data_IF_697655315160
#
_entry.id   IF_697655315160
#
_cell.length_a   1.000
_cell.length_b   1.000
_cell.length_c   1.000
_cell.angle_alpha   90.00
_cell.angle_beta   90.00
_cell.angle_gamma   90.00
#
_symmetry.space_group_name_H-M   'P 1'
#
loop_
_entity.id
_entity.type
_entity.pdbx_description
1 polymer ?
#
# COMPACT_ATOMS: atom_id res chain seq x y z
N UNK A 1 2.11 -10.66 22.59
CA UNK A 1 3.34 -10.28 22.06
C UNK A 1 3.47 -9.79 20.39
N UNK A 2 3.74 -8.43 20.41
CA UNK A 2 3.32 -7.80 18.97
C UNK A 2 4.47 -8.59 17.82
N UNK A 3 4.26 -9.61 17.50
CA UNK A 3 4.92 -10.24 16.58
C UNK A 3 5.69 -8.85 15.37
N UNK A 4 7.13 -8.76 15.60
CA UNK A 4 7.94 -7.99 14.66
C UNK A 4 7.44 -7.81 12.68
N UNK A 5 6.31 -7.40 12.70
CA UNK A 5 5.96 -7.31 11.54
C UNK A 5 6.71 -6.20 11.35
N UNK A 6 7.39 -6.63 9.93
CA UNK A 6 8.62 -5.71 9.14
C UNK A 6 7.31 -4.38 8.13
N UNK A 7 6.93 -3.98 8.92
CA UNK A 7 5.57 -2.77 8.42
C UNK A 7 6.12 -1.73 7.29
N UNK A 8 7.06 -1.50 7.88
CA UNK A 8 8.26 -0.49 7.14
C UNK A 8 9.19 -0.68 5.61
N UNK A 9 9.25 -1.99 6.00
CA UNK A 9 9.86 -2.93 4.16
C UNK A 9 9.02 -3.42 3.97
N UNK A 10 8.07 -4.19 4.35
CA UNK A 10 6.97 -4.71 3.46
C UNK A 10 5.47 -4.55 4.05
N UNK A 11 4.50 -3.20 3.87
CA UNK A 11 3.89 -2.77 4.19
C UNK A 11 2.33 -3.49 3.29
N UNK A 12 2.86 -4.23 2.02
CA UNK A 12 1.89 -4.39 1.16
C UNK A 12 1.97 -6.12 1.80
N UNK A 13 3.16 -6.63 2.62
CA UNK A 13 2.58 -8.35 2.96
C UNK A 13 2.03 -8.26 4.14
N UNK A 14 1.82 -7.08 5.16
CA UNK A 14 0.91 -6.74 6.07
C UNK A 14 -0.63 -6.62 6.12
N UNK A 15 -0.44 -5.75 4.95
CA UNK A 15 -2.17 -5.35 4.20
C UNK A 15 -2.83 -6.71 4.11
N UNK A 16 -2.18 -8.05 2.88
CA UNK A 16 -2.16 -9.03 2.50
C UNK A 16 -2.66 -9.94 3.49
N UNK A 17 -1.72 -10.01 4.35
CA UNK A 17 -2.04 -11.05 5.98
C UNK A 17 -3.32 -10.59 6.32
N UNK A 18 -3.44 -9.47 7.06
CA UNK A 18 -5.16 -8.91 7.71
C UNK A 18 -6.17 -9.13 6.18
N UNK A 19 -5.71 -9.15 5.22
CA UNK A 19 -7.03 -9.67 3.85
C UNK A 19 -7.29 -10.88 4.04
N UNK A 20 -6.05 -11.98 4.40
CA UNK A 20 -6.27 -12.95 4.19
C UNK A 20 -6.75 -13.86 5.59
N UNK A 21 -6.50 -12.87 6.86
CA UNK A 21 -7.49 -12.75 8.27
C UNK A 21 -9.15 -13.05 7.77
N UNK A 22 -9.00 -11.73 7.42
CA UNK A 22 -10.71 -11.73 6.93
C UNK A 22 -11.35 -12.47 5.93
N UNK A 23 -10.94 -13.34 5.60
CA UNK A 23 -11.35 -14.43 4.32
C UNK A 23 -12.12 -15.53 5.69
N UNK A 24 -11.55 -15.67 6.67
CA UNK A 24 -11.84 -16.63 8.01
C UNK A 24 -13.17 -16.26 8.98
N UNK A 25 -13.58 -15.02 8.43
CA UNK A 25 -14.74 -14.37 9.73
C UNK A 25 -15.13 -13.48 8.74
N UNK A 26 -16.37 -12.88 9.63
CA UNK A 26 -17.49 -12.07 8.85
C UNK A 26 -16.34 -10.83 7.93
N UNK A 27 -16.64 -10.74 6.95
CA UNK A 27 -15.30 -10.30 6.05
C UNK A 27 -15.38 -8.39 5.88
N UNK A 28 -15.72 -8.40 6.91
CA UNK A 28 -16.05 -6.31 6.97
C UNK A 28 -15.18 -6.06 7.97
N UNK A 29 -14.29 -5.39 7.94
CA UNK A 29 -13.12 -4.05 8.37
C UNK A 29 -11.99 -4.66 8.45
N UNK A 30 -11.16 -4.91 7.48
CA UNK A 30 -9.79 -5.48 7.52
C UNK A 30 -9.09 -3.99 7.02
N UNK A 31 -9.70 -3.27 6.35
CA UNK A 31 -9.46 -2.37 5.74
C UNK A 31 -9.14 -1.15 6.71
N UNK A 32 -10.14 -0.92 8.37
CA UNK A 32 -10.43 -0.19 9.10
C UNK A 32 -9.36 -0.70 9.60
N UNK A 33 -8.79 -1.70 10.06
CA UNK A 33 -8.01 -2.56 11.11
C UNK A 33 -6.60 -2.07 10.11
N UNK A 34 -7.16 -2.18 8.98
CA UNK A 34 -5.24 -1.95 8.63
C UNK A 34 -4.79 -0.50 8.97
N UNK A 35 -6.10 0.45 8.37
CA UNK A 35 -5.48 1.76 8.86
C UNK A 35 -5.32 2.08 9.98
N UNK A 36 -5.76 1.56 11.51
CA UNK A 36 -6.19 1.45 12.98
C UNK A 36 -4.49 1.73 13.06
N UNK A 37 -3.73 -0.10 12.17
CA UNK A 37 -2.99 -0.95 12.41
C UNK A 37 -1.63 0.40 11.81
N UNK A 38 -1.67 1.13 11.04
CA UNK A 38 -0.57 1.86 10.41
C UNK A 38 -0.96 3.17 11.17
N UNK A 39 -2.18 3.92 11.51
CA UNK A 39 -1.90 4.94 12.37
C UNK A 39 -1.59 4.93 13.81
N UNK A 40 -1.48 3.85 14.17
CA UNK A 40 -0.80 3.42 15.70
C UNK A 40 0.74 2.94 15.63
N UNK A 41 1.29 2.64 14.07
CA UNK A 41 2.88 2.84 14.07
C UNK A 41 3.02 3.85 13.76
N UNK A 42 2.50 4.86 13.49
CA UNK A 42 3.10 5.95 12.88
C UNK A 42 3.01 7.24 13.76
N UNK A 43 2.81 7.00 14.95
CA UNK A 43 3.19 8.24 16.14
C UNK A 43 4.17 8.65 16.14
N UNK A 44 4.38 10.23 16.90
CA UNK A 44 5.18 11.00 16.65
C UNK A 44 6.07 10.36 16.29
N UNK A 45 7.55 9.81 16.94
CA UNK A 45 8.58 9.28 17.43
C UNK A 45 8.96 8.46 15.72
N UNK A 46 7.95 8.03 15.15
CA UNK A 46 8.00 6.66 14.15
C UNK A 46 7.91 7.51 12.73
N UNK A 47 7.48 8.63 12.76
CA UNK A 47 7.36 8.89 11.37
C UNK A 47 8.06 9.75 10.97
N UNK A 48 9.30 10.00 11.90
CA UNK A 48 10.51 10.58 11.47
C UNK A 48 11.91 9.21 11.17
N UNK A 49 11.44 8.16 11.13
CA UNK A 49 11.98 7.02 10.56
C UNK A 49 11.74 6.74 9.18
N UNK A 50 10.27 7.15 9.02
CA UNK A 50 10.28 6.82 7.64
C UNK A 50 10.59 7.75 6.37
N UNK A 51 11.47 6.90 5.74
CA UNK A 51 11.62 7.76 4.44
C UNK A 51 11.54 8.63 3.69
N UNK A 52 11.41 9.52 3.36
CA UNK A 52 11.09 10.73 2.84
C UNK A 52 11.59 10.65 1.06
N UNK A 53 10.35 10.22 0.48
CA UNK A 53 10.27 10.95 -1.06
C UNK A 53 11.13 12.42 -1.38
N UNK A 54 10.86 12.99 -0.67
CA UNK A 54 11.60 14.46 -0.82
C UNK A 54 13.07 15.02 -1.01
N UNK A 55 13.44 13.64 0.25
CA UNK A 55 14.96 13.53 0.52
C UNK A 55 15.86 13.13 0.21
N UNK A 56 15.21 11.55 0.08
CA UNK A 56 15.75 10.61 -0.74
C UNK A 56 16.10 10.20 -1.50
N UNK A 57 17.01 10.25 -2.81
CA UNK A 57 16.90 9.23 -3.99
C UNK A 57 15.95 8.27 -4.34
N UNK A 58 15.58 7.88 -5.51
CA UNK A 58 14.48 6.70 -5.70
C UNK A 58 15.46 5.68 -5.53
N UNK A 59 16.65 5.51 -5.83
CA UNK A 59 17.46 4.19 -6.15
C UNK A 59 18.06 3.92 -4.53
N UNK A 60 17.92 4.87 -3.90
CA UNK A 60 18.50 4.48 -2.39
C UNK A 60 17.16 3.49 -1.85
N UNK A 61 16.07 3.55 -2.09
CA UNK A 61 14.49 3.31 -1.92
C UNK A 61 14.25 1.67 -2.21
N UNK A 62 14.08 1.31 -1.05
CA UNK A 62 13.70 0.06 -1.45
C UNK A 62 11.93 -0.28 -1.91
N UNK A 63 12.11 -0.90 -3.18
CA UNK A 63 10.68 -1.40 -3.71
C UNK A 63 9.39 -1.82 -2.78
N UNK A 64 8.29 -1.04 -3.19
CA UNK A 64 7.14 -1.83 -1.92
C UNK A 64 7.65 -1.61 -0.58
N UNK A 65 8.51 -0.49 -0.43
CA UNK A 65 8.42 -0.17 1.63
C UNK A 65 7.78 1.30 1.70
N UNK A 66 7.04 1.11 2.69
CA UNK A 66 6.64 2.92 3.06
C UNK A 66 7.26 3.55 2.88
N UNK A 67 6.59 4.84 2.55
CA UNK A 67 7.52 6.53 2.20
C UNK A 67 6.69 7.02 2.89
N UNK A 68 7.21 8.27 3.08
CA UNK A 68 6.30 9.40 3.54
C UNK A 68 6.97 10.51 2.05
N UNK A 69 5.72 11.34 1.59
CA UNK A 69 5.82 12.26 0.65
C UNK A 69 5.21 13.69 1.02
N UNK A 70 5.61 14.19 0.44
CA UNK A 70 5.10 16.12 0.95
C UNK A 70 5.32 16.51 -0.17
N UNK A 71 3.69 17.06 -0.45
CA UNK A 71 3.86 17.59 -2.16
C UNK A 71 2.50 18.80 -2.17
N UNK A 72 2.22 18.77 -3.33
CA UNK A 72 1.37 19.84 -3.77
C UNK A 72 0.65 18.83 -4.72
N UNK A 73 -0.45 18.41 -4.30
CA UNK A 73 -1.65 18.08 -5.27
C UNK A 73 -1.82 18.77 -6.29
N UNK A 74 -1.42 18.81 -7.67
CA UNK A 74 -1.55 19.48 -8.60
C UNK A 74 -2.87 18.78 -9.66
N UNK A 75 -3.33 18.02 -9.59
CA UNK A 75 -4.58 17.37 -10.39
C UNK A 75 -5.11 16.23 -9.45
N UNK A 76 -6.33 15.98 -9.92
CA UNK A 76 -7.18 14.97 -9.70
C UNK A 76 -7.92 14.43 -11.33
N UNK A 77 -7.10 13.27 -11.21
CA UNK A 77 -7.67 12.77 -12.47
C UNK A 77 -8.77 11.54 -12.42
N UNK A 78 -10.09 11.02 -13.21
CA UNK A 78 -11.13 10.42 -13.35
C UNK A 78 -10.51 9.21 -12.12
N UNK A 79 -11.40 8.07 -11.52
CA UNK A 79 -11.26 6.91 -10.44
C UNK A 79 -10.81 6.48 -12.11
N UNK A 80 -9.63 5.45 -11.41
CA UNK A 80 -8.92 4.02 -12.09
C UNK A 80 -10.06 3.24 -11.72
N UNK A 81 -10.02 2.07 -12.35
CA UNK A 81 -10.69 0.51 -12.29
C UNK A 81 -9.53 -0.20 -11.72
N UNK A 82 -9.22 -1.21 -10.94
CA UNK A 82 -8.25 -1.91 -10.49
C UNK A 82 -8.89 -3.09 -10.04
N UNK A 83 -8.01 -4.30 -9.68
CA UNK A 83 -8.24 -5.74 -9.09
C UNK A 83 -8.57 -5.55 -8.10
N UNK A 84 -9.49 -5.10 -6.78
CA UNK A 84 -9.13 -4.97 -5.75
C UNK A 84 -9.48 -6.42 -4.77
N UNK A 85 -9.78 -7.44 -5.53
CA UNK A 85 -9.56 -8.77 -5.25
C UNK A 85 -9.53 -9.29 -6.10
N UNK A 86 -8.13 -10.33 -6.55
CA UNK A 86 -7.43 -11.29 -7.74
C UNK A 86 -7.40 -12.50 -7.10
N UNK A 87 -7.49 -13.70 -8.08
CA UNK A 87 -7.36 -15.01 -7.75
C UNK A 87 -5.63 -15.11 -8.25
N UNK A 88 -4.80 -15.82 -7.99
CA UNK A 88 -3.44 -16.25 -8.59
C UNK A 88 -3.47 -17.92 -8.69
N UNK A 89 -2.86 -18.41 -9.85
CA UNK A 89 -2.76 -19.91 -9.91
C UNK A 89 -1.08 -20.41 -10.20
N UNK A 90 -0.38 -20.43 -9.31
CA UNK A 90 1.16 -21.50 -9.38
C UNK A 90 1.17 -22.00 -10.24
N UNK A 91 1.88 -21.67 -11.22
CA UNK A 91 1.94 -22.88 -12.56
C UNK A 91 2.85 -24.15 -11.78
N UNK A 92 3.30 -24.06 -10.94
CA UNK A 92 4.07 -25.40 -10.36
C UNK A 92 3.07 -25.73 -9.57
N UNK A 93 2.16 -25.52 -8.43
CA UNK A 93 1.62 -26.44 -7.60
C UNK A 93 0.23 -26.64 -7.96
N UNK A 94 -0.32 -25.73 -9.05
CA UNK A 94 -1.95 -25.33 -9.19
C UNK A 94 -2.45 -25.00 -8.29
N UNK A 95 -2.11 -24.46 -7.10
CA UNK A 95 -2.13 -23.71 -6.37
C UNK A 95 -3.00 -22.81 -6.37
N UNK A 96 -4.36 -21.81 -6.19
CA UNK A 96 -4.60 -20.63 -6.17
C UNK A 96 -5.01 -20.12 -4.78
N UNK A 97 -4.37 -19.08 -5.18
CA UNK A 97 -4.53 -18.04 -3.52
C UNK A 97 -5.19 -16.83 -4.21
N UNK A 98 -5.60 -16.42 -3.01
CA UNK A 98 -6.90 -14.35 -3.09
C UNK A 98 -5.60 -13.78 -2.98
N UNK A 99 -5.49 -12.33 -3.47
CA UNK A 99 -4.99 -11.81 -2.87
C UNK A 99 -5.45 -10.33 -3.15
N UNK A 100 -5.21 -9.32 -1.93
CA UNK A 100 -5.24 -7.90 -2.08
C UNK A 100 -4.77 -6.85 -3.46
N UNK A 101 -5.65 -6.73 -4.01
CA UNK A 101 -5.13 -5.25 -5.00
C UNK A 101 -4.58 -4.25 -4.68
N UNK A 102 -5.58 -3.78 -3.33
CA UNK A 102 -5.48 -2.01 -2.85
C UNK A 102 -3.82 -2.14 -2.29
N UNK A 103 -3.62 -1.08 -2.60
CA UNK A 103 -2.34 -0.08 -2.88
C UNK A 103 -1.32 -0.83 -3.69
N UNK A 104 -1.73 -1.99 -4.95
CA UNK A 104 -0.80 -2.31 -5.39
C UNK A 104 -1.20 -1.57 -6.89
N UNK A 105 0.03 -1.33 -7.71
CA UNK A 105 0.07 -0.98 -8.85
C UNK A 105 -0.30 -1.89 -9.85
N UNK A 106 0.62 -2.99 -9.78
CA UNK A 106 0.43 -4.26 -10.78
C UNK A 106 0.66 -5.30 -9.97
N UNK A 107 -0.46 -6.28 -10.95
CA UNK A 107 -0.76 -7.25 -10.01
C UNK A 107 0.32 -8.44 -10.11
N UNK A 108 0.06 -9.59 -9.01
CA UNK A 108 1.09 -10.49 -9.55
C UNK A 108 1.16 -11.59 -10.34
N UNK A 109 2.36 -11.89 -10.53
CA UNK A 109 1.93 -13.31 -12.14
C UNK A 109 1.03 -14.05 -12.07
N UNK A 110 0.80 -14.57 -12.68
CA UNK A 110 -0.67 -15.82 -12.82
C UNK A 110 -2.13 -15.73 -12.34
N UNK A 111 -2.55 -14.31 -12.41
CA UNK A 111 -3.65 -13.91 -12.69
C UNK A 111 -4.79 -14.76 -13.13
N UNK A 112 -5.46 -15.56 -12.70
CA UNK A 112 -6.88 -15.89 -13.16
C UNK A 112 -7.69 -14.93 -13.55
N UNK A 113 -8.14 -14.95 -14.67
CA UNK A 113 -8.80 -13.96 -15.24
C UNK A 113 -10.48 -14.44 -15.55
N UNK A 114 -10.18 -15.49 -14.88
CA UNK A 114 -11.86 -15.90 -15.00
C UNK A 114 -12.33 -16.16 -14.08
N UNK A 115 -11.70 -16.33 -12.39
CA UNK A 115 -11.90 -16.26 -11.35
C UNK A 115 -13.58 -15.91 -11.16
N UNK A 116 -14.02 -16.42 -10.25
CA UNK A 116 -15.30 -16.10 -9.42
C UNK A 116 -15.21 -14.99 -8.63
N UNK A 117 -13.95 -15.18 -7.97
CA UNK A 117 -13.72 -14.35 -6.74
C UNK A 117 -13.04 -13.35 -7.42
N UNK A 118 -12.82 -12.92 -8.32
CA UNK A 118 -12.57 -11.11 -8.87
C UNK A 118 -13.24 -9.89 -8.43
N UNK A 119 -13.07 -9.63 -7.73
CA UNK A 119 -14.12 -7.99 -7.26
C UNK A 119 -13.08 -6.88 -8.05
N UNK A 120 -13.73 -6.29 -8.34
CA UNK A 120 -13.17 -4.46 -9.26
C UNK A 120 -13.68 -3.48 -8.19
N UNK A 121 -12.97 -2.78 -7.69
CA UNK A 121 -12.99 -1.75 -7.36
C UNK A 121 -12.13 -0.36 -8.03
N UNK A 122 -12.86 0.69 -7.43
CA UNK A 122 -12.16 2.34 -7.98
C UNK A 122 -11.54 2.94 -7.08
N UNK A 123 -10.44 3.32 -7.36
CA UNK A 123 -9.22 4.75 -6.66
C UNK A 123 -9.33 5.71 -7.63
N UNK A 124 -8.91 6.98 -6.08
CA UNK A 124 -8.27 8.07 -6.83
C UNK A 124 -7.35 8.03 -6.78
N UNK A 125 -6.70 8.82 -8.10
CA UNK A 125 -5.53 9.46 -7.87
C UNK A 125 -5.25 10.56 -8.10
N UNK A 126 -4.32 10.67 -7.54
CA UNK A 126 -3.98 12.64 -7.20
C UNK A 126 -2.75 12.80 -8.10
N UNK A 127 -2.36 13.27 -8.62
CA UNK A 127 -0.96 14.33 -9.29
C UNK A 127 -0.46 14.61 -7.98
N UNK A 128 0.49 14.31 -7.55
CA UNK A 128 1.77 15.01 -6.78
C UNK A 128 2.81 15.07 -7.43
N UNK A 129 3.20 16.66 -6.99
CA UNK A 129 4.16 17.08 -7.28
C UNK A 129 5.01 17.68 -6.15
N UNK A 130 6.92 17.98 -6.13
CA UNK A 130 7.20 18.53 -5.17
C UNK A 130 7.01 20.25 -5.03
N UNK A 131 6.40 20.37 -3.56
CA UNK A 131 6.44 21.80 -3.43
C UNK A 131 7.31 22.76 -4.51
N UNK A 132 7.14 23.55 -5.06
CA UNK A 132 7.68 24.86 -5.62
C UNK A 132 7.83 25.65 -4.52
N UNK A 133 9.30 25.96 -5.22
CA UNK A 133 9.92 26.98 -4.17
C UNK A 133 9.64 26.80 -2.16
N UNK A 134 10.33 25.86 -2.11
CA UNK A 134 10.07 25.17 -0.70
C UNK A 134 11.10 25.67 -0.09
N UNK A 135 11.16 26.15 1.07
CA UNK A 135 12.40 26.70 2.03
C UNK A 135 12.82 25.58 2.79
N UNK A 136 14.46 25.97 2.98
CA UNK A 136 14.93 24.89 3.69
C UNK A 136 14.92 24.42 4.70
N UNK A 137 14.07 25.68 5.32
CA UNK A 137 13.90 25.61 6.80
C UNK A 137 12.72 24.48 7.25
N UNK A 138 11.32 24.76 6.41
CA UNK A 138 10.80 23.70 6.31
C UNK A 138 10.98 22.05 6.13
N UNK A 139 12.02 21.64 5.56
CA UNK A 139 12.62 20.28 5.47
C UNK A 139 12.99 20.26 6.52
N UNK A 140 13.57 21.37 7.62
CA UNK A 140 14.25 20.98 9.16
C UNK A 140 13.13 20.51 9.91
N UNK A 141 12.02 21.20 9.74
CA UNK A 141 10.91 21.05 10.75
C UNK A 141 10.06 19.37 10.23
N UNK A 142 10.17 18.69 9.51
CA UNK A 142 9.45 17.76 8.71
C UNK A 142 9.71 16.14 9.05
#
# INVERSE_FOLDING_TARGET
MPSTHDWMNDPLGVVQEMFAASQSGPATGWETKALEFFKEQLKEDVQATVPSLNDVPLHYLKPNSLVKFRCLVQDMFDPEFYMGVYETVDPSTNAKMLHCGKYRDVAECGVDFNSRNIVTAERQTFYCVPIPGENQWVKEIS
#
